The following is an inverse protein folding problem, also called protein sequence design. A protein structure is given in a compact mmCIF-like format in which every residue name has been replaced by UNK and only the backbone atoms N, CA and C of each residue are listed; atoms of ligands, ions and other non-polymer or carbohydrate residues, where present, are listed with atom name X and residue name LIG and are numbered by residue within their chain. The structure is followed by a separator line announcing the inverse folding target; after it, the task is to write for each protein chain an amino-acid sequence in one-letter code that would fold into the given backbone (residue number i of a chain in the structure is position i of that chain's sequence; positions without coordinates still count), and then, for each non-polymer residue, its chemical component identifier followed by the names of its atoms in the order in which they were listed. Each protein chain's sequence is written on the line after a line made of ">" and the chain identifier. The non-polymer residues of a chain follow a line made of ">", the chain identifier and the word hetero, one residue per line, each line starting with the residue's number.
data_IF_436869570482
#
_entry.id   IF_436869570482
#
_cell.length_a   1.000
_cell.length_b   1.000
_cell.length_c   1.000
_cell.angle_alpha   90.00
_cell.angle_beta   90.00
_cell.angle_gamma   90.00
#
_symmetry.space_group_name_H-M   'P 1'
#
loop_
_entity.id
_entity.type
_entity.pdbx_description
1 polymer ?
#
# COMPACT_ATOMS: atom_id res chain seq x y z
N UNK A 1 1.80 -28.42 2.85
CA UNK A 1 2.64 -27.51 3.18
C UNK A 1 1.98 -26.16 2.49
N UNK A 2 2.25 -25.47 3.62
CA UNK A 2 2.22 -23.79 3.30
C UNK A 2 3.26 -23.12 2.43
N UNK A 3 2.59 -22.58 1.14
CA UNK A 3 3.55 -21.95 0.49
C UNK A 3 4.37 -20.72 1.10
N UNK A 4 5.86 -20.64 0.31
CA UNK A 4 6.09 -19.17 1.07
C UNK A 4 5.20 -18.26 0.58
N UNK A 5 5.82 -16.77 1.40
CA UNK A 5 4.96 -15.77 1.03
C UNK A 5 5.81 -15.08 0.06
N UNK A 6 5.43 -14.17 -0.87
CA UNK A 6 6.25 -13.90 -1.86
C UNK A 6 5.39 -12.79 -2.77
N UNK A 7 6.17 -11.69 -2.84
CA UNK A 7 6.41 -10.40 -2.99
C UNK A 7 5.59 -10.00 -4.21
N UNK A 8 4.10 -9.69 -4.83
CA UNK A 8 3.41 -9.59 -6.19
C UNK A 8 3.54 -8.02 -6.70
N UNK A 9 3.51 -6.92 -5.46
CA UNK A 9 4.00 -5.82 -5.85
C UNK A 9 4.31 -4.92 -4.96
N UNK A 10 4.65 -3.72 -5.25
CA UNK A 10 5.45 -2.74 -4.65
C UNK A 10 4.99 -1.34 -4.83
N UNK A 11 4.50 -0.86 -3.71
CA UNK A 11 3.66 0.75 -4.87
C UNK A 11 4.48 1.68 -3.14
N UNK A 12 6.04 2.55 -3.45
CA UNK A 12 6.11 3.59 -2.67
C UNK A 12 5.50 4.80 -2.42
N UNK A 13 5.46 5.44 -1.51
CA UNK A 13 4.95 6.68 -1.65
C UNK A 13 3.53 6.71 -1.21
N UNK A 14 3.09 5.69 -0.45
CA UNK A 14 1.70 5.95 -0.64
C UNK A 14 1.05 6.50 0.78
N UNK A 15 0.01 6.92 0.53
CA UNK A 15 -0.59 7.82 1.84
C UNK A 15 -1.89 6.90 2.23
N UNK A 16 -1.94 6.43 3.55
CA UNK A 16 -3.24 5.90 4.16
C UNK A 16 -3.39 6.85 5.33
N UNK A 17 -4.61 6.90 5.27
CA UNK A 17 -5.92 7.53 5.62
C UNK A 17 -7.14 6.88 6.10
N UNK A 18 -7.10 6.77 7.62
CA UNK A 18 -8.75 6.36 8.36
C UNK A 18 -9.84 7.53 8.12
N UNK A 19 -10.85 6.33 7.57
CA UNK A 19 -12.27 7.54 7.06
C UNK A 19 -12.62 7.59 8.77
N UNK A 20 -13.57 8.63 8.29
CA UNK A 20 -14.89 8.24 9.51
C UNK A 20 -14.47 9.58 10.82
N UNK A 21 -15.12 9.50 11.63
CA UNK A 21 -15.33 10.80 12.65
C UNK A 21 -13.93 11.05 13.54
N UNK A 22 -13.58 9.29 13.41
CA UNK A 22 -12.18 9.76 14.60
C UNK A 22 -10.96 8.97 13.63
N UNK A 23 -10.90 9.76 12.84
CA UNK A 23 -9.94 9.58 11.36
C UNK A 23 -8.81 10.17 11.84
N UNK A 24 -7.43 9.12 11.83
CA UNK A 24 -6.64 10.14 12.35
C UNK A 24 -5.69 10.84 11.02
N UNK A 25 -4.59 11.39 11.83
CA UNK A 25 -3.72 11.99 10.61
C UNK A 25 -3.04 10.77 9.63
N UNK A 26 -2.97 11.33 8.15
CA UNK A 26 -2.92 10.63 7.03
C UNK A 26 -0.74 9.93 7.73
N UNK A 27 -0.56 9.10 6.82
CA UNK A 27 0.77 8.30 7.04
C UNK A 27 1.45 7.65 5.61
N UNK A 28 2.89 7.93 5.88
CA UNK A 28 3.26 7.51 4.39
C UNK A 28 3.65 6.50 4.80
N UNK A 29 4.00 5.36 3.71
CA UNK A 29 4.55 4.45 3.90
C UNK A 29 4.60 3.46 2.42
N UNK A 30 5.07 2.13 2.07
CA UNK A 30 5.42 1.29 0.96
C UNK A 30 3.60 0.44 1.33
N UNK A 31 3.19 0.25 0.49
CA UNK A 31 2.14 -0.61 0.23
C UNK A 31 2.41 -2.09 -0.44
N UNK A 32 2.49 -2.74 0.46
CA UNK A 32 3.30 -4.53 -0.32
C UNK A 32 2.17 -5.45 -0.53
N UNK A 33 2.00 -5.42 -1.76
CA UNK A 33 0.77 -6.91 -1.99
C UNK A 33 1.55 -8.17 -1.77
N UNK A 34 1.53 -9.33 -1.53
CA UNK A 34 2.13 -10.72 -1.37
C UNK A 34 1.27 -11.39 -1.63
N UNK A 35 1.32 -12.80 -1.56
CA UNK A 35 0.68 -13.77 -2.18
C UNK A 35 -0.57 -14.53 -0.72
N UNK A 36 -0.26 -13.69 0.26
CA UNK A 36 -0.86 -14.12 1.39
C UNK A 36 -1.93 -12.82 1.93
N UNK A 37 -1.14 -12.02 2.00
CA UNK A 37 -1.80 -10.36 2.94
C UNK A 37 -1.44 -9.04 2.32
N UNK A 38 -2.17 -8.41 2.61
CA UNK A 38 -1.61 -7.18 2.10
C UNK A 38 -0.60 -5.97 3.37
N UNK A 39 0.12 -5.64 3.24
CA UNK A 39 1.53 -4.93 4.28
C UNK A 39 1.39 -3.17 3.95
N UNK A 40 1.39 -2.76 4.87
CA UNK A 40 1.28 -1.20 4.69
C UNK A 40 2.45 -0.93 6.22
N UNK A 41 4.14 -1.17 5.37
CA UNK A 41 5.48 -0.54 5.71
C UNK A 41 5.71 0.98 6.14
N UNK A 42 5.86 1.23 7.58
CA UNK A 42 5.76 2.69 7.43
C UNK A 42 7.18 3.27 7.85
N UNK A 43 7.91 1.67 8.67
CA UNK A 43 9.33 1.70 9.23
C UNK A 43 9.94 0.60 8.05
N UNK A 44 11.05 0.89 7.28
CA UNK A 44 11.55 -0.30 6.72
C UNK A 44 13.03 -0.06 6.83
N UNK A 45 14.02 -0.95 6.84
CA UNK A 45 15.02 -1.38 6.79
C UNK A 45 15.76 -0.67 5.54
N UNK A 46 14.87 -0.57 4.22
CA UNK A 46 15.20 -0.58 2.89
C UNK A 46 16.16 1.35 3.13
N UNK A 47 17.16 1.10 2.33
CA UNK A 47 18.19 2.22 2.12
C UNK A 47 17.13 3.30 1.68
N UNK A 48 17.54 5.04 2.30
CA UNK A 48 17.33 5.66 1.44
C UNK A 48 17.44 6.58 0.14
N UNK A 49 18.83 5.79 0.07
CA UNK A 49 18.96 6.13 -1.88
C UNK A 49 18.45 4.92 -2.63
N UNK A 50 17.72 3.69 -1.97
CA UNK A 50 17.04 2.61 -2.53
C UNK A 50 15.45 3.10 -2.73
N UNK A 51 14.73 3.70 -1.78
CA UNK A 51 13.76 4.46 -1.54
C UNK A 51 13.65 5.35 -2.57
N UNK A 52 14.73 6.02 -2.94
CA UNK A 52 14.32 7.75 -3.67
C UNK A 52 14.56 7.29 -5.47
N UNK A 53 15.51 6.49 -5.55
CA UNK A 53 15.71 5.21 -6.52
C UNK A 53 14.66 5.19 -7.18
N UNK A 54 13.89 4.17 -6.81
CA UNK A 54 12.85 3.45 -6.61
C UNK A 54 11.18 4.58 -6.79
N UNK A 55 11.18 4.90 -6.17
CA UNK A 55 10.25 6.30 -6.40
C UNK A 55 10.28 6.90 -7.77
N UNK A 56 11.02 7.58 -7.65
CA UNK A 56 11.54 8.25 -9.30
C UNK A 56 11.05 7.55 -10.41
N UNK A 57 11.77 6.25 -10.17
CA UNK A 57 11.51 5.22 -11.47
C UNK A 57 10.07 5.39 -11.07
N UNK A 58 9.09 4.93 -9.98
CA UNK A 58 8.29 4.51 -10.08
C UNK A 58 7.02 5.62 -10.62
N UNK A 59 7.01 6.75 -9.99
CA UNK A 59 6.63 7.97 -10.79
C UNK A 59 6.65 8.23 -12.21
N UNK A 60 7.32 7.85 -12.98
CA UNK A 60 7.61 8.00 -14.54
C UNK A 60 7.25 6.79 -15.34
N UNK A 61 6.91 5.24 -14.11
CA UNK A 61 6.35 4.46 -14.75
C UNK A 61 4.91 4.84 -14.56
N UNK A 62 4.95 5.07 -13.72
CA UNK A 62 2.50 5.40 -13.46
C UNK A 62 2.20 6.73 -14.09
N UNK A 63 3.63 7.44 -14.67
CA UNK A 63 2.64 8.50 -15.76
C UNK A 63 2.46 7.68 -16.70
N UNK A 64 3.04 7.16 -17.16
CA UNK A 64 2.33 6.16 -18.33
C UNK A 64 1.69 5.24 -18.53
N UNK A 65 2.15 4.20 -17.44
CA UNK A 65 1.39 3.02 -17.85
C UNK A 65 0.27 3.06 -16.60
N UNK A 66 0.21 3.79 -15.33
CA UNK A 66 -0.47 3.75 -14.29
C UNK A 66 -0.72 2.13 -13.42
N UNK A 67 0.19 1.27 -14.40
CA UNK A 67 -0.04 -0.02 -13.52
C UNK A 67 0.71 -0.31 -12.02
N UNK A 68 0.35 -0.68 -10.91
CA UNK A 68 0.52 -0.96 -9.64
C UNK A 68 1.27 -2.19 -9.03
N UNK A 69 0.69 -3.03 -10.37
CA UNK A 69 1.48 -4.60 -10.21
C UNK A 69 2.94 -4.62 -10.61
N UNK A 70 3.81 -3.86 -10.04
CA UNK A 70 5.59 -4.62 -10.30
C UNK A 70 6.08 -4.50 -8.96
N UNK A 71 6.87 -5.65 -9.15
CA UNK A 71 7.73 -6.27 -8.29
C UNK A 71 9.14 -4.57 -8.41
N UNK A 72 9.66 -4.29 -7.19
CA UNK A 72 10.91 -3.44 -7.79
C UNK A 72 11.93 -4.46 -6.84
N UNK A 73 12.83 -3.94 -8.00
CA UNK A 73 14.42 -4.68 -7.15
C UNK A 73 14.65 -4.10 -5.77
N UNK A 74 15.50 -5.07 -5.37
CA UNK A 74 16.79 -4.56 -4.08
C UNK A 74 15.71 -4.43 -2.64
N UNK A 75 13.90 -4.71 -2.72
CA UNK A 75 13.37 -5.31 -1.04
C UNK A 75 12.78 -6.49 -1.36
N UNK A 76 13.11 -7.84 -1.02
CA UNK A 76 12.88 -8.92 -1.58
C UNK A 76 12.29 -9.52 0.05
N UNK A 77 11.77 -10.78 0.28
CA UNK A 77 11.41 -11.52 0.99
C UNK A 77 12.44 -11.27 2.61
N UNK A 78 13.31 -11.71 2.37
CA UNK A 78 14.12 -11.16 3.63
C UNK A 78 14.13 -10.48 4.29
N UNK A 79 14.03 -8.77 3.65
CA UNK A 79 13.68 -7.65 4.24
C UNK A 79 12.86 -7.09 4.58
N UNK A 80 11.54 -7.95 3.67
CA UNK A 80 10.23 -7.82 3.98
C UNK A 80 9.96 -8.31 5.53
N UNK A 81 10.78 -9.83 5.65
CA UNK A 81 10.67 -10.24 6.98
C UNK A 81 11.55 -9.68 8.46
N UNK A 82 12.11 -8.68 8.17
CA UNK A 82 12.73 -7.87 9.12
C UNK A 82 12.06 -6.78 9.51
N UNK A 83 11.41 -5.86 8.20
CA UNK A 83 10.14 -4.92 8.39
C UNK A 83 8.97 -5.56 9.04
N UNK A 84 8.28 -6.65 9.44
CA UNK A 84 7.11 -7.20 9.79
C UNK A 84 7.37 -7.18 11.06
N UNK A 85 8.49 -7.42 11.44
CA UNK A 85 9.18 -7.41 13.06
C UNK A 85 8.93 -6.10 14.03
N UNK A 86 8.92 -4.90 12.97
CA UNK A 86 8.18 -3.97 13.62
C UNK A 86 7.11 -3.75 14.03
N UNK A 87 6.18 -3.67 14.85
CA UNK A 87 5.24 -3.51 15.35
C UNK A 87 3.95 -2.23 14.97
N UNK A 88 5.06 -1.13 14.38
CA UNK A 88 4.70 -0.10 13.74
C UNK A 88 4.31 -0.27 11.96
N UNK A 89 4.79 -1.16 11.66
CA UNK A 89 4.11 -1.80 10.38
C UNK A 89 2.92 -2.60 10.28
N UNK A 90 1.98 -2.33 10.02
CA UNK A 90 0.47 -3.15 9.22
C UNK A 90 0.07 -4.26 8.50
N UNK A 91 -0.37 -5.33 9.27
CA UNK A 91 -0.74 -6.51 8.14
C UNK A 91 -1.88 -6.81 8.19
N UNK A 92 -2.14 -6.96 6.84
CA UNK A 92 -3.95 -7.10 6.74
C UNK A 92 -3.80 -8.54 5.90
N UNK A 93 -4.31 -10.01 6.95
CA UNK A 93 -5.03 -10.63 5.90
C UNK A 93 -6.10 -10.41 5.14
N UNK A 94 -6.19 -11.21 4.35
CA UNK A 94 -7.53 -10.65 3.21
C UNK A 94 -8.59 -11.62 3.74
N UNK A 95 -8.70 -12.57 4.15
CA UNK A 95 -9.91 -12.54 5.02
C UNK A 95 -10.78 -11.21 6.01
N UNK A 96 -9.73 -10.59 6.23
CA UNK A 96 -10.35 -9.62 7.65
C UNK A 96 -10.63 -8.62 6.49
N UNK A 97 -10.42 -8.37 5.08
CA UNK A 97 -10.84 -7.57 4.38
C UNK A 97 -12.30 -7.29 4.60
N UNK A 98 -13.11 -6.43 4.46
CA UNK A 98 -14.62 -7.24 4.61
C UNK A 98 -14.80 -6.07 3.13
N UNK A 99 -14.24 -4.93 2.73
CA UNK A 99 -14.27 -4.61 1.18
C UNK A 99 -13.36 -3.65 0.91
N UNK A 100 -13.42 -4.25 -0.61
CA UNK A 100 -12.15 -3.30 -0.85
C UNK A 100 -12.54 -2.91 -2.24
N UNK A 101 -12.22 -1.47 -2.99
CA UNK A 101 -12.95 -0.89 -4.24
C UNK A 101 -11.57 0.15 -4.45
N UNK A 102 -11.80 0.27 -5.91
CA UNK A 102 -10.75 1.08 -6.06
C UNK A 102 -12.01 2.15 -7.02
N UNK A 103 -11.59 3.65 -6.73
CA UNK A 103 -12.17 4.56 -6.94
C UNK A 103 -11.51 6.32 -7.45
N UNK A 104 -12.01 6.39 -9.07
CA UNK A 104 -10.94 7.64 -9.49
C UNK A 104 -11.72 8.67 -8.79
N UNK A 105 -10.94 10.01 -8.34
CA UNK A 105 -11.06 11.19 -7.39
C UNK A 105 -11.03 12.32 -8.87
N UNK A 106 -11.20 13.45 -8.79
CA UNK A 106 -10.58 14.44 -9.64
C UNK A 106 -8.89 14.68 -9.57
N UNK A 107 -8.75 14.60 -8.09
CA UNK A 107 -7.61 14.99 -7.26
C UNK A 107 -6.66 13.52 -7.39
N UNK A 108 -7.11 12.30 -7.77
CA UNK A 108 -6.33 11.09 -7.88
C UNK A 108 -7.16 9.77 -7.78
N UNK A 109 -6.12 8.92 -7.87
CA UNK A 109 -7.21 7.46 -7.80
C UNK A 109 -6.59 6.53 -6.12
N UNK A 110 -7.98 6.27 -5.93
CA UNK A 110 -8.24 5.91 -4.28
C UNK A 110 -8.49 4.49 -4.11
N UNK A 111 -7.61 3.39 -3.27
CA UNK A 111 -7.78 2.36 -3.34
C UNK A 111 -8.80 2.34 -1.42
N UNK A 112 -9.56 2.10 -1.47
CA UNK A 112 -10.74 1.85 0.03
C UNK A 112 -10.58 0.73 0.16
N UNK A 113 -10.39 0.31 1.83
CA UNK A 113 -10.16 -0.93 2.50
C UNK A 113 -11.25 -0.69 3.67
N UNK A 114 -12.25 -1.92 4.26
CA UNK A 114 -12.45 -1.59 5.25
C UNK A 114 -12.38 -3.37 6.04
N UNK A 115 -11.66 -2.85 6.79
CA UNK A 115 -10.85 -4.01 7.26
C UNK A 115 -11.36 -4.13 9.37
N UNK A 116 -11.30 -5.68 9.39
CA UNK A 116 -11.13 -5.94 10.95
C UNK A 116 -10.07 -5.85 11.16
N UNK A 117 -9.43 -5.26 12.44
CA UNK A 117 -8.07 -5.46 13.10
C UNK A 117 -8.35 -5.56 14.48
N UNK A 118 -8.30 -6.61 15.42
CA UNK A 118 -8.38 -6.33 16.87
C UNK A 118 -9.71 -6.36 17.23
N UNK A 119 -10.44 -6.86 16.53
CA UNK A 119 -12.67 -6.67 16.98
C UNK A 119 -13.11 -5.95 16.33
N UNK A 120 -12.20 -4.79 15.52
CA UNK A 120 -12.53 -3.17 15.10
C UNK A 120 -12.90 -3.34 14.03
N UNK A 121 -13.58 -2.82 13.22
CA UNK A 121 -13.66 -2.72 11.50
C UNK A 121 -13.29 -1.15 11.45
N UNK A 122 -12.22 -0.85 10.67
CA UNK A 122 -11.66 0.09 10.24
C UNK A 122 -11.22 0.81 9.17
N UNK A 123 -12.10 1.75 8.46
CA UNK A 123 -12.23 2.51 6.87
C UNK A 123 -10.89 2.81 6.83
N UNK A 124 -9.82 2.15 5.87
CA UNK A 124 -8.44 3.25 5.05
C UNK A 124 -9.00 3.47 3.92
N UNK A 125 -8.17 4.50 3.51
CA UNK A 125 -8.14 4.70 2.05
C UNK A 125 -6.66 5.02 1.59
N UNK A 126 -6.47 4.25 0.66
CA UNK A 126 -4.55 4.94 0.41
C UNK A 126 -4.58 5.41 -1.12
N UNK A 127 -3.80 6.15 -1.38
CA UNK A 127 -3.41 7.27 -2.65
C UNK A 127 -1.89 7.36 -2.68
N UNK A 128 -1.16 7.30 -3.93
CA UNK A 128 0.13 7.68 -4.48
C UNK A 128 0.23 9.26 -4.28
N UNK A 129 1.27 9.26 -3.83
CA UNK A 129 1.69 10.98 -3.41
C UNK A 129 2.80 10.92 -4.51
N UNK A 130 2.42 11.67 -5.68
CA UNK A 130 3.12 12.31 -6.34
C UNK A 130 4.02 13.71 -6.05
N UNK A 131 3.68 14.78 -5.01
CA UNK A 131 4.56 15.99 -4.90
C UNK A 131 3.98 16.41 -3.45
N UNK A 132 5.00 16.69 -2.10
CA UNK A 132 5.29 16.73 -1.02
C UNK A 132 5.51 18.45 -0.67
N UNK A 133 4.85 18.40 0.50
CA UNK A 133 5.50 19.88 1.30
C UNK A 133 5.94 19.70 2.61
N UNK A 134 7.26 20.05 2.41
CA UNK A 134 7.64 19.20 3.35
C UNK A 134 7.79 20.24 4.72
N UNK A 135 7.72 21.49 4.46
CA UNK A 135 7.96 22.52 5.82
C UNK A 135 6.07 23.64 5.53
N UNK A 136 5.88 23.72 6.78
CA UNK A 136 6.63 23.55 7.93
C UNK A 136 5.66 21.80 8.50
N UNK A 137 4.86 21.26 8.04
CA UNK A 137 4.59 20.10 7.88
C UNK A 137 4.44 18.90 6.83
N UNK A 138 5.09 17.62 7.37
CA UNK A 138 5.20 16.84 6.12
C UNK A 138 3.68 16.42 5.52
N UNK A 139 3.42 17.08 4.01
CA UNK A 139 2.13 16.67 3.46
C UNK A 139 1.92 16.73 1.92
N UNK A 140 1.33 15.58 1.44
CA UNK A 140 1.10 15.59 -0.15
C UNK A 140 0.17 16.59 -0.21
N UNK A 141 0.52 16.96 -1.37
CA UNK A 141 0.38 18.00 -1.89
C UNK A 141 -0.52 17.33 -3.44
N UNK A 142 0.21 16.09 -3.93
CA UNK A 142 -0.48 15.97 -5.30
C UNK A 142 -0.67 14.61 -5.41
N UNK A 143 -1.09 13.75 -5.52
CA UNK A 143 -1.53 12.56 -6.31
C UNK A 143 -1.98 11.90 -7.64
N UNK A 144 -1.20 10.87 -7.59
CA UNK A 144 -0.87 10.76 -8.89
C UNK A 144 -2.35 9.46 -9.57
N UNK A 145 -2.46 9.85 -10.77
CA UNK A 145 -3.65 8.72 -11.32
C UNK A 145 -3.01 6.92 -11.75
N UNK A 146 -3.95 6.81 -10.90
CA UNK A 146 -3.18 4.56 -11.28
C UNK A 146 -4.05 4.02 -11.01
N UNK A 147 -3.75 2.75 -11.88
CA UNK A 147 -4.90 2.07 -11.38
C UNK A 147 -4.61 0.81 -10.67
N UNK A 148 -5.55 0.88 -9.76
CA UNK A 148 -5.66 -0.01 -8.59
C UNK A 148 -6.42 -1.21 -8.83
N UNK A 149 -6.94 -1.72 -10.08
CA UNK A 149 -7.44 -2.97 -10.74
C UNK A 149 -7.19 -4.09 -10.43
N UNK A 150 -5.65 -4.10 -10.35
CA UNK A 150 -4.88 -5.42 -9.84
C UNK A 150 -5.02 -5.80 -8.91
N UNK A 151 -4.70 -4.78 -7.65
CA UNK A 151 -4.13 -5.53 -6.51
C UNK A 151 -6.43 -5.89 -5.78
N UNK A 152 -7.44 -5.32 -6.59
CA UNK A 152 -8.41 -5.33 -6.36
C UNK A 152 -8.98 -6.90 -6.57
N UNK A 153 -8.97 -7.11 -7.93
CA UNK A 153 -8.85 -8.25 -8.23
C UNK A 153 -8.07 -9.78 -7.80
N UNK A 154 -6.53 -9.01 -7.13
CA UNK A 154 -5.65 -10.29 -6.76
C UNK A 154 -6.51 -10.89 -5.60
N UNK A 155 -6.59 -9.68 -5.01
CA UNK A 155 -6.88 -9.86 -3.43
C UNK A 155 -8.62 -10.45 -3.51
N UNK A 156 -9.56 -10.14 -4.04
CA UNK A 156 -10.89 -10.50 -4.51
C UNK A 156 -10.84 -12.67 -4.53
N UNK A 157 -9.87 -12.60 -5.59
CA UNK A 157 -9.67 -14.08 -6.09
C UNK A 157 -9.15 -14.99 -5.25
N UNK A 158 -8.02 -14.14 -4.09
CA UNK A 158 -7.34 -15.21 -3.01
C UNK A 158 -8.65 -15.38 -1.71
N UNK A 159 -9.64 -14.25 -1.52
CA UNK A 159 -11.04 -14.42 -0.83
C UNK A 159 -11.55 -15.38 -1.13
N UNK A 160 -11.63 -15.70 -2.21
CA UNK A 160 -12.98 -16.52 -2.94
C UNK A 160 -11.80 -18.54 -2.72
N UNK A 161 -10.71 -18.29 -3.12
CA UNK A 161 -9.80 -19.30 -2.65
C UNK A 161 -9.89 -19.72 -1.18
N UNK A 162 -9.88 -18.54 -0.62
CA UNK A 162 -9.59 -19.15 1.53
C UNK A 162 -10.93 -19.66 1.58
N UNK A 163 -11.83 -19.33 1.28
CA UNK A 163 -13.40 -19.60 1.75
C UNK A 163 -13.55 -21.02 1.40
#
# INVERSE_FOLDING_TARGET
>A
MESEEKIQAHVLSVWQESRGLFGGKGKEGMLILTNKRLLFIKKTEAGIKWWGAVRTRQTVRLLQSKDVMVVEDGYGEEKLKMDLENKKNQKINFNNILYIEAKEKVWGSVLFLDIIEGGKEMKLQFSVVQDWVKYPISAPTKFLKVDWSGFVKYIKDRQIVMK
#
